data_IF_156496676329
#
_entry.id   IF_156496676329
#
_cell.length_a   1.000
_cell.length_b   1.000
_cell.length_c   1.000
_cell.angle_alpha   90.00
_cell.angle_beta   90.00
_cell.angle_gamma   90.00
#
_symmetry.space_group_name_H-M   'P 1'
#
loop_
_entity.id
_entity.type
_entity.pdbx_description
1 polymer ?
#
# COMPACT_ATOMS: atom_id res chain seq x y z
N UNK A 1 32.24 31.33 38.84
CA UNK A 1 32.14 30.34 37.93
C UNK A 1 32.65 30.02 36.95
N UNK A 2 33.08 28.77 36.43
CA UNK A 2 34.20 28.81 35.24
C UNK A 2 33.56 27.92 34.54
N UNK A 3 32.87 28.43 33.37
CA UNK A 3 32.33 27.88 32.07
C UNK A 3 33.62 27.08 31.67
N UNK A 4 33.02 25.61 31.41
CA UNK A 4 33.73 24.68 30.91
C UNK A 4 33.32 24.70 29.45
N UNK A 5 34.26 25.22 28.58
CA UNK A 5 34.50 25.05 27.24
C UNK A 5 34.78 24.44 26.69
N UNK A 6 33.66 23.61 25.58
CA UNK A 6 33.63 22.83 24.94
C UNK A 6 35.30 22.82 23.85
N UNK A 7 36.32 21.54 24.09
CA UNK A 7 37.14 21.59 23.59
C UNK A 7 37.04 21.81 21.69
N UNK A 8 37.79 21.84 20.88
CA UNK A 8 37.92 21.64 19.56
C UNK A 8 37.84 20.32 19.09
N UNK A 9 38.56 20.06 19.95
CA UNK A 9 38.65 18.41 19.36
C UNK A 9 37.31 17.77 19.44
N UNK A 10 36.55 17.80 20.72
CA UNK A 10 35.35 17.16 20.93
C UNK A 10 34.05 17.88 19.71
N UNK A 11 34.66 18.73 19.40
CA UNK A 11 33.50 19.71 18.34
C UNK A 11 34.12 18.88 16.93
N UNK A 12 35.31 18.29 16.53
CA UNK A 12 35.79 18.05 15.55
C UNK A 12 35.14 16.50 15.26
N UNK A 13 35.54 15.49 16.73
CA UNK A 13 35.34 14.53 16.57
C UNK A 13 33.80 14.07 16.70
N UNK A 14 33.07 14.46 17.26
CA UNK A 14 31.65 14.66 17.16
C UNK A 14 31.00 15.00 15.16
N UNK A 15 31.34 15.67 14.57
CA UNK A 15 31.21 15.88 13.28
C UNK A 15 31.43 14.58 12.39
N UNK A 16 32.69 14.20 12.71
CA UNK A 16 32.98 12.70 12.20
C UNK A 16 32.33 11.52 12.06
N UNK A 17 32.00 11.54 13.59
CA UNK A 17 31.56 10.57 13.53
C UNK A 17 29.74 10.62 13.12
N UNK A 18 28.69 12.10 13.61
CA UNK A 18 28.06 11.85 12.61
C UNK A 18 28.38 12.36 11.35
N UNK A 19 29.19 12.16 10.27
CA UNK A 19 29.34 12.18 8.94
C UNK A 19 29.43 10.92 8.42
N UNK A 20 30.17 9.84 9.18
CA UNK A 20 29.89 8.62 9.08
C UNK A 20 28.91 8.00 9.08
N UNK A 21 28.15 7.93 9.85
CA UNK A 21 26.83 7.55 10.58
C UNK A 21 25.26 8.00 9.32
N UNK A 22 25.71 9.69 8.89
CA UNK A 22 25.04 9.84 8.04
C UNK A 22 25.53 8.90 6.60
N UNK A 23 26.78 8.70 6.29
CA UNK A 23 27.03 8.12 5.24
C UNK A 23 26.59 6.94 4.60
N UNK A 24 26.23 5.72 5.68
CA UNK A 24 26.03 5.13 5.91
C UNK A 24 24.18 4.70 6.42
N UNK A 25 23.51 5.58 6.53
CA UNK A 25 22.13 5.76 7.14
C UNK A 25 21.40 6.26 6.14
N UNK A 26 21.86 7.21 5.48
CA UNK A 26 21.03 7.89 4.02
C UNK A 26 20.81 6.92 3.02
N UNK A 27 21.34 6.35 2.54
CA UNK A 27 21.46 5.13 1.42
C UNK A 27 20.31 4.05 1.88
N UNK A 28 20.48 3.67 3.38
CA UNK A 28 19.80 2.63 3.94
C UNK A 28 18.47 3.21 4.64
N UNK A 29 17.99 4.08 4.59
CA UNK A 29 16.86 4.76 4.68
C UNK A 29 15.76 4.63 3.73
N UNK A 30 16.99 5.33 2.53
CA UNK A 30 16.05 5.42 0.94
C UNK A 30 15.46 3.99 0.60
N UNK A 31 15.84 3.11 0.46
CA UNK A 31 15.41 2.06 0.31
C UNK A 31 14.48 1.42 1.12
N UNK A 32 14.55 1.26 2.25
CA UNK A 32 13.58 1.22 3.46
C UNK A 32 11.85 1.48 3.30
N UNK A 33 12.17 2.83 3.18
CA UNK A 33 11.02 3.40 2.63
C UNK A 33 9.64 2.74 1.58
N UNK A 34 10.55 2.63 0.20
CA UNK A 34 10.31 1.69 -0.42
C UNK A 34 9.37 0.04 -0.19
N UNK A 35 9.72 0.04 0.64
CA UNK A 35 9.71 -1.52 1.01
C UNK A 35 8.89 -1.32 2.09
N UNK A 36 8.55 -1.10 2.84
CA UNK A 36 7.70 -0.57 3.77
C UNK A 36 5.93 -0.07 3.33
N UNK A 37 6.31 0.53 2.20
CA UNK A 37 5.50 0.78 1.52
C UNK A 37 4.71 -0.08 0.80
N UNK A 38 5.70 -0.61 0.03
CA UNK A 38 4.97 -2.33 -0.89
C UNK A 38 4.59 -3.16 -0.26
N UNK A 39 5.03 -3.42 1.06
CA UNK A 39 4.25 -4.32 2.20
C UNK A 39 3.26 -3.74 2.57
N UNK A 40 3.21 -2.32 3.03
CA UNK A 40 1.66 -2.33 3.11
C UNK A 40 0.93 -2.04 2.12
N UNK A 41 0.81 -2.19 0.72
CA UNK A 41 -0.07 -2.64 -0.26
C UNK A 41 -0.63 -3.81 -0.80
N UNK A 42 1.07 -4.52 -0.04
CA UNK A 42 0.52 -6.34 -0.45
C UNK A 42 -0.34 -6.82 0.78
N UNK A 43 -0.56 -5.86 1.65
CA UNK A 43 -1.10 -6.13 3.07
C UNK A 43 -2.62 -5.63 2.84
N UNK A 44 -2.69 -4.29 2.16
CA UNK A 44 -3.98 -3.86 2.07
C UNK A 44 -4.51 -4.31 0.71
N UNK A 45 -4.20 -5.18 -0.47
CA UNK A 45 -4.33 -6.10 -1.28
C UNK A 45 -4.99 -7.46 -0.35
N UNK A 46 -4.45 -8.07 0.93
CA UNK A 46 -4.80 -9.42 1.60
C UNK A 46 -6.06 -9.02 2.48
N UNK A 47 -6.42 -7.52 3.23
CA UNK A 47 -7.08 -7.11 3.06
C UNK A 47 -8.39 -7.02 2.38
N UNK A 48 -8.51 -6.37 0.96
CA UNK A 48 -9.29 -6.63 0.34
C UNK A 48 -10.34 -7.84 -0.28
N UNK A 49 -8.92 -8.94 -0.10
CA UNK A 49 -9.42 -10.02 -0.26
C UNK A 49 -10.25 -10.63 0.53
N UNK A 50 -10.09 -10.16 1.61
CA UNK A 50 -10.51 -11.40 2.77
C UNK A 50 -11.77 -10.36 3.56
N UNK A 51 -12.32 -9.14 2.86
CA UNK A 51 -13.60 -8.45 3.43
C UNK A 51 -14.03 -7.96 2.26
N UNK A 52 -13.41 -7.49 1.05
CA UNK A 52 -14.31 -6.67 0.35
C UNK A 52 -14.89 -8.00 -0.56
N UNK A 53 -13.91 -9.02 -1.00
CA UNK A 53 -14.42 -10.41 -1.78
C UNK A 53 -15.58 -10.68 -1.44
N UNK A 54 -15.64 -11.35 -0.08
CA UNK A 54 -16.98 -12.12 0.49
C UNK A 54 -18.09 -11.43 0.25
N UNK A 55 -17.66 -9.88 0.85
CA UNK A 55 -18.96 -9.40 0.76
C UNK A 55 -19.73 -8.88 -0.08
N UNK A 56 -18.61 -8.69 -1.34
CA UNK A 56 -18.97 -8.18 -2.82
C UNK A 56 -19.69 -9.50 -3.37
N UNK A 57 -19.62 -11.07 -3.36
CA UNK A 57 -19.27 -12.28 -3.44
C UNK A 57 -21.34 -12.43 -3.00
N UNK A 58 -21.28 -12.22 -1.49
CA UNK A 58 -22.45 -12.06 -0.78
C UNK A 58 -23.77 -11.07 -1.25
N UNK A 59 -23.18 -10.25 -1.63
CA UNK A 59 -24.52 -8.90 -1.95
C UNK A 59 -24.87 -9.57 -3.87
N UNK A 60 -23.63 -9.93 -3.84
CA UNK A 60 -24.16 -10.54 -5.70
C UNK A 60 -25.13 -11.89 -5.69
N UNK A 61 -24.70 -12.62 -4.99
CA UNK A 61 -25.48 -13.96 -4.56
C UNK A 61 -26.58 -13.92 -3.87
N UNK A 62 -27.03 -12.87 -2.56
CA UNK A 62 -28.21 -12.73 -2.16
C UNK A 62 -29.25 -11.58 -2.81
N UNK A 63 -28.74 -10.92 -2.63
CA UNK A 63 -29.70 -9.34 -3.36
C UNK A 63 -29.29 -9.46 -5.01
N UNK A 64 -28.91 -10.52 -5.74
CA UNK A 64 -29.43 -10.74 -6.91
C UNK A 64 -28.47 -9.33 -7.76
N UNK A 65 -27.47 -8.74 -7.34
CA UNK A 65 -27.04 -7.90 -7.55
C UNK A 65 -25.88 -8.08 -8.81
N UNK A 66 -25.86 -7.11 -9.83
CA UNK A 66 -24.22 -7.28 -10.83
C UNK A 66 -23.41 -6.71 -9.67
N UNK A 67 -22.07 -7.12 -10.14
CA UNK A 67 -20.64 -6.51 -9.62
C UNK A 67 -20.60 -5.61 -9.10
N UNK A 68 -21.07 -4.29 -10.02
CA UNK A 68 -20.79 -2.85 -9.82
C UNK A 68 -22.15 -2.20 -8.78
N UNK A 69 -22.98 -2.67 -8.84
CA UNK A 69 -23.97 -2.53 -7.82
C UNK A 69 -24.16 -2.88 -6.42
N UNK A 70 -23.25 -3.95 -6.59
CA UNK A 70 -22.57 -5.39 -5.48
C UNK A 70 -21.61 -4.40 -4.57
N UNK A 71 -20.63 -3.46 -5.96
CA UNK A 71 -19.82 -2.90 -5.25
C UNK A 71 -20.24 -1.25 -4.17
N UNK A 72 -20.99 -0.64 -5.57
CA UNK A 72 -21.69 0.19 -4.78
C UNK A 72 -22.42 0.18 -3.21
N UNK A 73 -22.80 -0.74 -3.12
CA UNK A 73 -23.49 -1.11 -1.85
C UNK A 73 -22.26 -1.52 -0.74
N UNK A 74 -21.34 -1.28 -0.60
CA UNK A 74 -20.06 -1.04 -0.14
C UNK A 74 -19.77 0.38 0.21
N UNK A 75 -19.95 0.72 1.05
CA UNK A 75 -18.90 1.99 1.74
C UNK A 75 -17.68 1.18 1.90
N UNK A 76 -16.78 0.94 1.08
CA UNK A 76 -15.06 0.37 0.96
C UNK A 76 -14.84 1.38 2.01
N UNK A 77 -14.75 2.70 1.58
CA UNK A 77 -14.20 3.88 2.25
C UNK A 77 -14.13 3.79 4.13
N UNK A 78 -15.30 3.42 4.07
CA UNK A 78 -15.67 2.71 5.79
C UNK A 78 -15.52 1.39 6.00
N UNK A 79 -15.18 0.76 5.03
CA UNK A 79 -14.63 -1.00 5.91
C UNK A 79 -12.80 -0.77 5.41
N UNK A 80 -12.56 0.05 4.96
CA UNK A 80 -10.99 -0.21 4.82
C UNK A 80 -10.38 0.89 4.26
N UNK A 81 -9.58 1.62 5.05
CA UNK A 81 -8.74 3.00 4.89
C UNK A 81 -7.68 2.95 3.63
N UNK A 82 -7.64 3.46 3.41
CA UNK A 82 -6.73 3.31 1.79
C UNK A 82 -5.26 3.71 2.88
N UNK A 83 -4.52 2.92 2.28
CA UNK A 83 -2.96 3.60 2.59
C UNK A 83 -2.98 4.95 2.17
N UNK A 84 -2.37 5.97 3.21
CA UNK A 84 -1.59 7.52 3.02
C UNK A 84 -1.81 7.56 1.37
N UNK A 85 -1.98 8.71 0.88
CA UNK A 85 -2.12 9.04 -0.55
C UNK A 85 -2.04 8.33 -1.48
N UNK A 86 -3.18 7.50 -1.21
CA UNK A 86 -3.35 6.73 -2.98
C UNK A 86 -2.41 5.62 -3.80
N UNK A 87 -1.02 5.70 -2.44
CA UNK A 87 -0.08 4.86 -2.85
C UNK A 87 -0.22 3.20 -3.42
N UNK A 88 -1.59 2.83 -3.38
CA UNK A 88 -1.67 1.56 -3.05
C UNK A 88 -2.94 1.38 -4.36
N UNK A 89 -3.22 2.61 -4.94
CA UNK A 89 -4.30 2.35 -6.07
C UNK A 89 -5.73 3.47 -5.93
N UNK A 90 -6.48 3.97 -6.68
CA UNK A 90 -7.39 4.53 -6.17
C UNK A 90 -8.59 2.95 -5.96
N UNK A 91 -9.65 4.27 -5.30
CA UNK A 91 -11.13 3.07 -4.88
C UNK A 91 -11.78 2.40 -6.20
N UNK A 92 -11.60 3.33 -7.22
CA UNK A 92 -12.18 3.53 -8.66
C UNK A 92 -11.25 2.56 -9.97
N UNK A 93 -10.00 2.17 -9.65
CA UNK A 93 -9.09 1.17 -10.03
C UNK A 93 -9.44 -0.28 -9.36
N UNK A 94 -9.46 -0.23 -8.28
CA UNK A 94 -10.10 -1.60 -7.56
C UNK A 94 -11.51 -1.67 -7.56
N UNK A 95 -12.34 -0.96 -8.13
CA UNK A 95 -13.73 -1.18 -8.36
C UNK A 95 -13.90 -1.88 -9.54
N UNK A 96 -13.23 -1.27 -11.09
CA UNK A 96 -12.89 -1.76 -12.09
C UNK A 96 -12.62 -2.76 -11.97
N UNK A 97 -11.60 -3.43 -11.57
CA UNK A 97 -10.44 -4.61 -11.18
C UNK A 97 -11.85 -5.82 -10.61
N UNK A 98 -12.52 -5.16 -9.46
CA UNK A 98 -13.69 -6.00 -9.02
C UNK A 98 -14.82 -6.27 -9.81
N UNK A 99 -14.97 -5.60 -11.00
CA UNK A 99 -16.12 -5.43 -11.62
C UNK A 99 -16.03 -6.01 -13.14
N UNK A 100 -14.66 -5.65 -13.91
CA UNK A 100 -14.78 -5.78 -15.09
C UNK A 100 -13.28 -6.65 -15.39
N UNK A 101 -12.84 -6.82 -14.16
CA UNK A 101 -11.39 -7.76 -14.28
C UNK A 101 -10.52 -7.47 -14.72
N UNK A 102 -10.38 -6.04 -14.78
CA UNK A 102 -9.16 -5.69 -15.55
C UNK A 102 -8.01 -5.25 -14.33
N UNK A 103 -6.85 -5.43 -14.60
CA UNK A 103 -5.33 -5.77 -13.92
C UNK A 103 -5.33 -4.19 -14.11
N UNK A 104 -4.71 -3.87 -12.91
CA UNK A 104 -3.55 -2.66 -13.01
C UNK A 104 -2.77 -2.05 -12.06
N UNK A 105 -1.78 -1.10 -12.32
CA UNK A 105 -0.22 -0.92 -12.31
C UNK A 105 -0.16 0.06 -11.13
N UNK A 106 0.79 -0.23 -9.68
CA UNK A 106 0.94 0.90 -8.95
C UNK A 106 2.51 1.01 -8.67
N UNK A 107 2.72 2.38 -8.86
CA UNK A 107 4.09 2.92 -8.97
C UNK A 107 4.74 3.07 -7.28
N UNK A 108 5.48 2.56 -6.77
CA UNK A 108 5.97 2.62 -5.59
C UNK A 108 7.06 2.99 -5.18
N UNK A 109 7.22 4.37 -5.36
CA UNK A 109 8.87 5.22 -5.40
C UNK A 109 9.42 4.65 -6.66
N UNK A 110 9.46 4.30 -7.26
CA UNK A 110 9.75 4.40 -8.59
C UNK A 110 10.05 2.89 -9.41
N UNK A 111 9.22 1.96 -8.58
CA UNK A 111 8.78 0.46 -8.69
C UNK A 111 7.55 0.29 -9.10
N UNK A 112 7.40 -0.18 -10.38
CA UNK A 112 5.82 -0.62 -10.53
C UNK A 112 5.73 -1.66 -10.33
N UNK A 113 4.39 -1.75 -9.57
CA UNK A 113 3.78 -3.27 -9.22
C UNK A 113 2.63 -3.50 -10.26
N UNK A 114 1.90 -5.08 -10.44
CA UNK A 114 0.91 -5.21 -11.05
C UNK A 114 -0.10 -5.46 -10.24
N UNK A 115 -1.15 -5.67 -9.95
CA UNK A 115 -2.34 -5.61 -9.37
C UNK A 115 -3.13 -6.65 -10.37
N UNK A 116 -3.35 -7.84 -10.27
CA UNK A 116 -3.94 -9.02 -11.20
C UNK A 116 -4.82 -8.80 -10.93
N UNK A 117 -6.18 -8.57 -11.21
CA UNK A 117 -7.62 -8.71 -10.32
C UNK A 117 -8.59 -10.13 -11.43
N UNK A 118 -9.11 -10.42 -10.29
CA UNK A 118 -10.19 -11.60 -11.12
C UNK A 118 -11.55 -10.86 -10.80
N UNK A 119 -12.60 -10.80 -11.75
CA UNK A 119 -13.92 -10.13 -12.16
C UNK A 119 -14.44 -10.63 -10.78
N UNK A 120 -15.79 -10.32 -10.04
CA UNK A 120 -16.73 -10.54 -9.31
C UNK A 120 -17.80 -11.34 -10.20
N UNK A 121 -18.04 -12.62 -10.22
CA UNK A 121 -19.30 -13.33 -10.37
C UNK A 121 -20.11 -14.05 -9.34
N UNK A 122 -21.44 -14.57 -10.07
CA UNK A 122 -21.86 -15.28 -8.58
C UNK A 122 -21.25 -16.33 -8.33
N UNK A 123 -20.99 -17.11 -8.58
CA UNK A 123 -19.63 -18.14 -8.46
C UNK A 123 -18.25 -18.25 -7.94
N UNK A 124 -17.80 -16.86 -8.33
CA UNK A 124 -16.59 -16.36 -7.74
C UNK A 124 -16.42 -15.22 -7.00
N UNK A 125 -15.56 -15.35 -6.02
CA UNK A 125 -15.56 -13.28 -5.13
C UNK A 125 -14.27 -13.24 -6.13
N UNK A 126 -14.25 -11.75 -6.50
CA UNK A 126 -13.03 -10.86 -7.10
C UNK A 126 -11.92 -11.29 -5.60
N UNK A 127 -10.34 -11.25 -6.63
CA UNK A 127 -9.58 -11.34 -6.11
C UNK A 127 -8.54 -9.60 -6.25
N UNK A 128 -7.84 -9.45 -5.72
CA UNK A 128 -6.26 -8.77 -6.38
C UNK A 128 -5.17 -9.23 -5.60
N UNK A 129 -4.08 -9.81 -6.51
CA UNK A 129 -3.46 -10.26 -6.51
C UNK A 129 -2.04 -9.15 -6.38
N UNK A 130 -1.27 -8.51 -5.68
CA UNK A 130 0.25 -8.40 -6.23
C UNK A 130 1.24 -8.52 -6.21
N UNK A 131 1.49 -8.66 -7.45
CA UNK A 131 2.51 -8.51 -7.82
C UNK A 131 3.83 -7.70 -8.10
N UNK A 132 5.02 -8.52 -8.54
CA UNK A 132 5.89 -7.38 -8.40
C UNK A 132 6.41 -7.70 -10.09
N UNK A 133 6.43 -7.20 -10.93
CA UNK A 133 7.13 -7.11 -12.07
C UNK A 133 8.97 -8.02 -11.73
#
# INVERSE_FOLDING_TARGET
MQRAGFTMIELIFVIVILGILSAVAVPKMMGMSEKADASVCKSYYGTLNRTVGPNLWANMSIDDKNASEAFATTEIEKQIKTPANGKCGSIDDISKAATDGTDFTVDIGGTTYDINATQATKEQAPTWNFHKE
#
